data_IF_755599357441
#
_entry.id   IF_755599357441
#
_cell.length_a   1.000
_cell.length_b   1.000
_cell.length_c   1.000
_cell.angle_alpha   90.00
_cell.angle_beta   90.00
_cell.angle_gamma   90.00
#
_symmetry.space_group_name_H-M   'P 1'
#
loop_
_entity.id
_entity.type
_entity.pdbx_description
1 polymer ?
#
# COMPACT_ATOMS: atom_id res chain seq x y z
N UNK A 1 8.33 -1.78 19.21
CA UNK A 1 9.05 -0.44 18.50
C UNK A 1 7.87 -0.87 17.41
N UNK A 2 7.86 0.27 16.58
CA UNK A 2 7.22 1.09 15.47
C UNK A 2 8.44 0.86 14.56
N UNK A 3 8.19 0.08 13.74
CA UNK A 3 8.58 0.31 12.69
C UNK A 3 8.58 1.49 11.86
N UNK A 4 9.65 2.22 11.86
CA UNK A 4 9.57 3.96 11.21
C UNK A 4 9.98 3.25 9.61
N UNK A 5 9.09 3.42 9.10
CA UNK A 5 9.03 3.42 7.27
C UNK A 5 9.80 4.40 6.73
N UNK A 6 10.63 4.87 6.13
CA UNK A 6 11.46 5.75 5.68
C UNK A 6 11.64 5.34 4.15
N UNK A 7 10.90 6.42 3.36
CA UNK A 7 11.04 6.12 1.79
C UNK A 7 11.79 7.47 1.82
N UNK A 8 13.01 7.41 0.48
CA UNK A 8 13.59 8.93 -0.28
C UNK A 8 12.97 9.08 -1.01
N UNK A 9 12.64 10.40 -1.33
CA UNK A 9 11.60 11.12 -2.42
C UNK A 9 12.40 12.39 -3.17
N UNK A 10 12.53 12.37 -4.36
CA UNK A 10 12.71 14.09 -5.31
C UNK A 10 11.54 14.45 -5.35
N UNK A 11 11.54 15.72 -5.10
CA UNK A 11 10.69 16.96 -6.23
C UNK A 11 10.65 16.42 -7.76
N UNK A 12 9.56 16.56 -8.43
CA UNK A 12 10.15 16.39 -9.79
C UNK A 12 8.87 17.76 -10.44
N UNK A 13 9.65 18.23 -11.55
CA UNK A 13 9.28 18.96 -12.33
C UNK A 13 8.74 18.97 -13.61
N UNK A 14 9.19 17.88 -13.70
CA UNK A 14 8.90 17.20 -15.49
C UNK A 14 7.60 16.32 -15.10
N UNK A 15 6.15 16.90 -15.96
CA UNK A 15 4.55 16.32 -15.37
C UNK A 15 4.61 15.26 -16.99
N UNK A 16 3.35 14.79 -16.77
CA UNK A 16 3.36 14.12 -17.84
C UNK A 16 3.67 12.70 -18.38
N UNK A 17 2.68 12.06 -19.77
CA UNK A 17 2.89 10.93 -19.78
C UNK A 17 4.50 10.37 -20.27
N UNK A 18 4.93 11.11 -21.33
CA UNK A 18 6.37 11.40 -21.47
C UNK A 18 7.07 11.28 -20.76
N UNK A 19 7.39 12.04 -19.69
CA UNK A 19 8.15 12.33 -18.83
C UNK A 19 8.25 11.12 -17.51
N UNK A 20 6.95 10.70 -17.42
CA UNK A 20 6.58 9.43 -16.72
C UNK A 20 7.42 8.31 -17.16
N UNK A 21 6.81 8.23 -18.86
CA UNK A 21 7.89 6.49 -19.22
C UNK A 21 9.15 6.92 -19.11
N UNK A 22 10.14 8.22 -20.10
CA UNK A 22 11.35 8.24 -19.68
C UNK A 22 11.91 7.96 -17.85
N UNK A 23 11.21 8.38 -17.42
CA UNK A 23 11.70 8.21 -15.72
C UNK A 23 11.71 6.53 -15.76
N UNK A 24 10.52 5.72 -15.53
CA UNK A 24 10.84 4.85 -15.68
C UNK A 24 11.42 3.57 -16.34
N UNK A 25 11.77 3.92 -17.55
CA UNK A 25 12.44 3.21 -18.42
C UNK A 25 14.50 3.57 -18.14
N UNK A 26 14.69 5.28 -18.26
CA UNK A 26 16.35 5.49 -18.68
C UNK A 26 16.32 5.41 -16.54
N UNK A 27 15.34 6.16 -15.68
CA UNK A 27 16.50 6.43 -14.46
C UNK A 27 16.06 5.59 -13.91
N UNK A 28 15.17 3.82 -13.95
CA UNK A 28 14.49 3.30 -12.95
C UNK A 28 14.26 3.62 -11.60
N UNK A 29 13.27 5.17 -11.86
CA UNK A 29 12.25 5.71 -10.82
C UNK A 29 10.77 5.60 -10.81
N UNK A 30 10.08 5.14 -10.01
CA UNK A 30 8.69 5.37 -10.00
C UNK A 30 8.23 6.86 -9.87
N UNK A 31 7.39 6.92 -10.46
CA UNK A 31 6.67 8.72 -10.23
C UNK A 31 5.63 8.16 -9.22
N UNK A 32 5.62 9.54 -8.90
CA UNK A 32 4.49 9.28 -7.48
C UNK A 32 3.88 10.66 -7.39
N UNK A 33 2.97 10.91 -6.32
CA UNK A 33 2.45 12.08 -6.01
C UNK A 33 1.90 11.93 -4.77
N UNK A 34 2.09 13.13 -3.56
CA UNK A 34 2.17 13.61 -2.39
C UNK A 34 0.69 14.30 -2.65
N UNK A 35 -0.33 14.40 -1.69
CA UNK A 35 -1.46 15.60 -1.30
C UNK A 35 -2.18 14.93 -0.41
N UNK A 36 -3.05 16.31 -0.08
CA UNK A 36 -3.59 16.24 0.80
C UNK A 36 -3.28 16.95 2.33
N UNK A 37 -3.14 17.30 3.22
CA UNK A 37 -3.50 18.28 4.43
C UNK A 37 -3.77 19.85 3.70
N UNK A 38 -2.66 20.64 4.54
CA UNK A 38 -2.93 21.65 4.50
C UNK A 38 -2.00 22.50 3.28
N UNK A 39 -1.27 21.74 2.58
CA UNK A 39 -0.22 21.83 1.54
C UNK A 39 -0.83 21.38 0.17
N UNK A 40 -0.38 22.07 -0.88
CA UNK A 40 -0.38 21.43 -2.48
C UNK A 40 0.00 20.43 -3.37
N UNK A 41 -0.46 19.54 -3.91
CA UNK A 41 0.02 18.26 -4.25
C UNK A 41 1.42 18.68 -5.38
N UNK A 42 2.11 17.49 -4.65
CA UNK A 42 3.56 17.68 -5.23
C UNK A 42 4.23 16.37 -5.72
N UNK A 43 4.59 16.23 -6.71
CA UNK A 43 4.76 15.54 -7.61
C UNK A 43 5.95 15.00 -7.42
N UNK A 44 6.84 13.61 -7.18
CA UNK A 44 7.83 12.60 -6.65
C UNK A 44 8.62 11.95 -7.69
N UNK A 45 9.60 11.48 -7.31
CA UNK A 45 9.98 10.49 -7.98
C UNK A 45 10.63 9.84 -6.59
N UNK A 46 10.62 8.22 -6.45
CA UNK A 46 11.11 7.60 -6.21
C UNK A 46 11.95 6.65 -6.70
N UNK A 47 13.03 6.16 -5.64
CA UNK A 47 13.90 5.00 -6.13
C UNK A 47 13.25 3.98 -6.34
N UNK A 48 13.19 2.97 -7.59
CA UNK A 48 12.28 1.63 -7.41
C UNK A 48 12.99 0.76 -6.76
N UNK A 49 13.99 0.19 -6.43
CA UNK A 49 14.97 -0.32 -5.20
C UNK A 49 14.66 -0.44 -4.23
N UNK A 50 14.30 0.75 -3.82
CA UNK A 50 14.41 0.82 -2.21
C UNK A 50 13.04 0.93 -2.03
N UNK A 51 11.68 1.29 -3.16
CA UNK A 51 10.35 0.81 -3.13
C UNK A 51 9.82 -0.51 -2.71
N UNK A 52 10.40 -1.37 -3.81
CA UNK A 52 10.44 -2.92 -4.09
C UNK A 52 10.53 -3.47 -2.61
N UNK A 53 11.90 -2.61 -1.98
CA UNK A 53 12.34 -3.45 -0.97
C UNK A 53 11.51 -3.12 0.46
N UNK A 54 10.99 -2.04 0.35
CA UNK A 54 10.01 -1.77 1.79
C UNK A 54 8.84 -2.19 1.50
N UNK A 55 8.29 -2.54 -0.04
CA UNK A 55 7.01 -3.23 -0.25
C UNK A 55 7.07 -4.72 0.18
N UNK A 56 8.36 -5.51 0.65
CA UNK A 56 8.74 -6.70 1.19
C UNK A 56 7.58 -6.94 2.28
N UNK A 57 7.57 -5.88 3.24
CA UNK A 57 6.80 -5.73 3.99
C UNK A 57 5.68 -5.55 3.88
N UNK A 58 4.34 -6.41 4.12
CA UNK A 58 3.40 -6.09 3.97
C UNK A 58 2.33 -5.00 5.07
N UNK A 59 3.23 -4.59 6.29
CA UNK A 59 2.63 -3.67 7.28
C UNK A 59 3.07 -2.32 6.31
N UNK A 60 3.90 -2.02 5.33
CA UNK A 60 4.14 -0.74 5.11
C UNK A 60 2.52 -0.73 4.10
N UNK A 61 1.59 -1.28 3.64
CA UNK A 61 0.51 -1.00 3.12
C UNK A 61 -0.77 0.05 4.24
N UNK A 62 -0.48 -0.67 5.44
CA UNK A 62 -1.16 -0.15 6.32
C UNK A 62 -0.59 0.58 7.49
N UNK A 63 0.72 0.96 7.34
CA UNK A 63 0.92 1.90 8.18
C UNK A 63 1.48 3.32 7.98
N UNK A 64 1.59 4.41 8.65
CA UNK A 64 1.95 5.64 8.52
C UNK A 64 4.23 5.03 8.20
N UNK A 65 4.01 6.39 7.08
CA UNK A 65 5.69 6.08 6.76
C UNK A 65 5.78 7.42 6.49
N UNK A 66 7.20 7.83 7.00
CA UNK A 66 7.88 8.87 6.48
C UNK A 66 8.19 9.08 5.25
N UNK A 67 7.75 10.28 4.50
CA UNK A 67 8.84 10.31 3.32
C UNK A 67 9.75 11.73 3.46
N UNK A 68 10.62 11.13 2.95
CA UNK A 68 11.91 12.22 2.74
C UNK A 68 11.76 12.82 1.40
N UNK A 69 11.63 13.91 1.72
CA UNK A 69 11.52 15.12 0.13
C UNK A 69 12.51 16.11 0.27
N UNK A 70 13.47 15.78 -0.02
CA UNK A 70 14.57 16.37 -0.02
C UNK A 70 15.12 16.21 1.58
N UNK A 71 14.90 17.90 2.04
CA UNK A 71 15.73 18.06 3.50
C UNK A 71 14.24 18.20 4.66
N UNK A 72 13.03 18.11 3.64
CA UNK A 72 10.91 17.90 4.46
C UNK A 72 11.09 16.60 4.81
N UNK A 73 10.73 16.49 6.28
CA UNK A 73 10.23 15.31 6.23
C UNK A 73 8.74 14.94 6.15
N UNK A 74 7.48 14.31 5.76
CA UNK A 74 6.31 14.29 5.67
C UNK A 74 6.00 13.21 6.10
N UNK A 75 4.83 12.62 6.90
CA UNK A 75 4.18 11.45 7.01
C UNK A 75 3.11 11.36 5.94
N UNK A 76 3.48 9.93 6.10
CA UNK A 76 1.84 10.08 4.59
C UNK A 76 1.73 8.05 4.64
N UNK A 77 0.92 8.13 4.42
CA UNK A 77 0.07 6.77 4.17
C UNK A 77 0.08 6.37 2.32
N UNK A 78 0.39 5.37 1.88
CA UNK A 78 0.09 4.66 0.89
C UNK A 78 -1.25 4.81 0.21
N UNK A 79 -1.55 5.82 -0.47
CA UNK A 79 -3.60 5.75 -1.16
C UNK A 79 -3.99 4.40 -2.05
N UNK A 80 -2.78 4.68 -2.92
CA UNK A 80 -2.90 3.74 -4.06
C UNK A 80 -1.93 3.50 -5.18
N UNK A 81 -1.62 2.47 -5.12
CA UNK A 81 -0.71 1.64 -5.82
C UNK A 81 -0.77 1.53 -7.54
N UNK A 82 -0.32 2.31 -8.47
CA UNK A 82 -0.80 1.36 -9.49
C UNK A 82 0.51 0.14 -10.17
N UNK A 83 0.03 -0.86 -10.56
CA UNK A 83 0.90 -1.92 -11.15
C UNK A 83 1.04 -2.37 -12.68
N UNK A 84 1.79 -2.57 -13.06
CA UNK A 84 1.89 -3.24 -14.48
C UNK A 84 1.09 -4.58 -14.50
N UNK A 85 0.28 -4.59 -15.13
CA UNK A 85 -0.61 -6.15 -15.31
C UNK A 85 0.32 -7.18 -15.70
N UNK A 86 1.63 -7.34 -16.82
CA UNK A 86 2.42 -8.31 -16.99
C UNK A 86 3.64 -8.53 -16.19
N UNK A 87 4.34 -7.51 -15.80
CA UNK A 87 5.70 -7.52 -15.45
C UNK A 87 5.52 -7.32 -13.68
N UNK A 88 4.62 -6.86 -12.93
CA UNK A 88 4.54 -6.95 -11.06
C UNK A 88 5.10 -6.06 -10.80
N UNK A 89 6.05 -4.79 -11.46
CA UNK A 89 6.84 -3.66 -11.64
C UNK A 89 5.46 -2.21 -11.10
N UNK A 90 5.89 -1.67 -10.18
CA UNK A 90 5.31 -0.18 -10.14
C UNK A 90 5.41 0.29 -10.49
N UNK A 91 4.25 1.51 -11.44
CA UNK A 91 3.78 2.33 -12.00
C UNK A 91 3.98 3.29 -11.62
N UNK A 92 3.25 3.50 -10.53
CA UNK A 92 2.93 4.95 -9.73
C UNK A 92 2.56 4.56 -7.94
N UNK A 93 2.58 5.38 -7.14
CA UNK A 93 2.23 5.63 -6.29
C UNK A 93 1.71 6.81 -5.68
N UNK A 94 0.26 6.65 -5.09
CA UNK A 94 -0.06 8.05 -4.74
C UNK A 94 0.27 7.75 -3.13
N UNK A 95 0.66 9.19 -2.23
CA UNK A 95 0.85 9.36 -0.75
C UNK A 95 -0.53 10.06 -0.73
N UNK A 96 -1.04 9.89 0.33
CA UNK A 96 -1.93 10.79 1.17
C UNK A 96 -1.31 11.22 2.61
N UNK A 97 -1.30 12.42 2.82
CA UNK A 97 -0.75 13.28 3.64
C UNK A 97 -1.50 13.02 5.13
N UNK A 98 -0.50 12.58 5.89
CA UNK A 98 -1.49 12.40 7.38
C UNK A 98 -1.01 13.11 8.64
N UNK A 99 -2.68 13.69 8.99
CA UNK A 99 -2.93 14.38 9.93
C UNK A 99 -2.86 13.61 11.59
N UNK A 100 -2.66 13.62 12.45
CA UNK A 100 -2.91 13.00 13.07
C UNK A 100 -4.71 12.69 14.29
N UNK A 101 -4.91 13.67 14.29
CA UNK A 101 -6.61 14.14 13.93
C UNK A 101 -7.27 13.80 12.92
N UNK A 102 -7.13 13.94 12.22
CA UNK A 102 -8.49 13.32 11.16
C UNK A 102 -8.46 12.10 10.58
N UNK A 103 -9.34 11.14 10.68
CA UNK A 103 -9.95 9.63 10.10
C UNK A 103 -9.53 9.72 8.61
N UNK A 104 -9.27 8.28 8.36
CA UNK A 104 -8.62 8.32 6.82
C UNK A 104 -8.93 6.82 6.58
N UNK A 105 -9.83 6.91 5.37
CA UNK A 105 -9.73 5.71 4.34
C UNK A 105 -8.49 4.78 3.82
N UNK A 106 -8.01 3.67 4.32
CA UNK A 106 -7.34 2.90 3.52
C UNK A 106 -7.60 1.44 3.15
N UNK A 107 -7.09 0.70 2.79
CA UNK A 107 -7.17 -0.57 2.57
C UNK A 107 -6.15 -1.19 3.35
N UNK A 108 -6.59 -2.38 4.28
CA UNK A 108 -6.07 -3.07 4.96
C UNK A 108 -6.13 -4.28 4.69
N UNK A 109 -4.93 -5.31 4.29
CA UNK A 109 -4.65 -6.78 3.97
C UNK A 109 -5.70 -7.67 5.25
N UNK A 110 -6.16 -8.47 4.74
CA UNK A 110 -7.49 -9.69 5.20
C UNK A 110 -5.90 -11.36 4.96
N UNK A 111 -6.01 -11.38 6.55
CA UNK A 111 -5.08 -12.91 6.67
C UNK A 111 -5.93 -14.05 6.91
N UNK A 112 -6.45 -14.81 5.87
CA UNK A 112 -7.29 -16.10 6.19
C UNK A 112 -6.04 -16.99 6.75
N UNK A 113 -6.35 -17.29 8.22
CA UNK A 113 -6.51 -18.56 9.19
C UNK A 113 -7.17 -19.94 8.63
N UNK A 114 -6.28 -21.04 9.01
CA UNK A 114 -6.84 -22.06 8.94
C UNK A 114 -7.64 -22.80 7.68
N UNK A 115 -7.56 -22.06 6.71
CA UNK A 115 -7.93 -22.40 5.51
C UNK A 115 -7.75 -24.19 5.14
N UNK A 116 -6.76 -24.62 4.97
CA UNK A 116 -6.42 -26.06 4.94
C UNK A 116 -7.26 -26.88 5.55
N UNK A 117 -7.55 -26.48 7.21
CA UNK A 117 -8.45 -27.18 8.29
C UNK A 117 -9.85 -26.86 8.18
N UNK A 118 -10.29 -25.61 7.29
CA UNK A 118 -11.92 -25.26 7.09
C UNK A 118 -12.71 -26.72 6.97
N UNK A 119 -13.76 -26.94 7.43
CA UNK A 119 -14.56 -27.80 7.31
C UNK A 119 -15.43 -28.31 5.49
N UNK A 120 -15.60 -26.94 5.25
CA UNK A 120 -15.85 -27.15 3.32
C UNK A 120 -14.61 -27.75 2.81
N UNK A 121 -13.53 -27.60 3.13
CA UNK A 121 -12.53 -28.28 2.39
C UNK A 121 -12.06 -29.94 2.55
N UNK A 122 -11.72 -29.71 4.04
CA UNK A 122 -11.44 -30.50 4.77
C UNK A 122 -12.58 -32.03 4.35
N UNK A 123 -13.51 -31.77 4.55
CA UNK A 123 -14.61 -32.94 5.03
C UNK A 123 -15.57 -32.56 3.40
N UNK A 124 -16.21 -31.84 2.79
CA UNK A 124 -16.72 -31.60 1.74
C UNK A 124 -15.83 -31.59 0.24
N UNK A 125 -14.94 -31.79 0.28
CA UNK A 125 -13.60 -31.16 -1.01
C UNK A 125 -13.74 -29.95 -1.36
N UNK A 126 -14.35 -29.03 -1.23
CA UNK A 126 -14.62 -27.77 -1.71
C UNK A 126 -12.74 -26.98 -1.67
N UNK A 127 -13.18 -26.07 -3.01
CA UNK A 127 -12.44 -25.22 -2.76
C UNK A 127 -12.51 -24.03 -2.32
N UNK A 128 -11.30 -22.81 -1.66
CA UNK A 128 -11.64 -21.87 -1.21
C UNK A 128 -11.35 -20.66 -2.51
N UNK A 129 -12.33 -19.69 -2.75
CA UNK A 129 -12.05 -18.66 -3.79
C UNK A 129 -11.99 -17.64 -2.56
N UNK A 130 -11.08 -16.42 -2.25
CA UNK A 130 -10.82 -15.55 -2.23
C UNK A 130 -11.53 -14.26 -2.82
N UNK A 131 -12.77 -13.69 -2.81
CA UNK A 131 -12.81 -12.27 -3.41
C UNK A 131 -12.32 -10.97 -3.60
N UNK A 132 -11.92 -11.08 -1.87
CA UNK A 132 -11.85 -9.32 -1.11
C UNK A 132 -10.41 -10.69 -1.18
N UNK A 133 -9.67 -9.64 -0.81
CA UNK A 133 -7.62 -9.48 -0.49
C UNK A 133 -7.52 -8.33 0.83
N UNK A 134 -8.46 -7.46 0.15
CA UNK A 134 -8.01 -6.04 1.38
C UNK A 134 -9.57 -5.61 1.53
N UNK A 135 -9.54 -4.83 2.67
CA UNK A 135 -11.07 -4.56 3.07
C UNK A 135 -10.81 -2.65 3.27
N UNK A 136 -11.94 -1.70 2.84
CA UNK A 136 -11.45 -0.51 3.22
C UNK A 136 -11.70 0.32 5.01
N UNK A 137 -11.13 0.15 5.50
CA UNK A 137 -11.47 0.88 6.62
C UNK A 137 -11.35 2.23 7.10
N UNK A 138 -12.21 2.92 7.72
CA UNK A 138 -12.07 4.45 8.32
C UNK A 138 -11.77 4.29 9.91
N UNK A 139 -10.63 4.43 10.12
CA UNK A 139 -9.88 4.70 11.13
C UNK A 139 -9.03 5.66 11.75
N UNK A 140 -8.27 6.16 12.51
CA UNK A 140 -7.49 7.48 13.18
C UNK A 140 -5.91 6.69 12.59
N UNK A 141 -5.31 7.57 12.38
CA UNK A 141 -3.63 7.08 12.28
C UNK A 141 -2.62 6.49 13.21
N UNK A 142 -3.24 6.40 14.43
CA UNK A 142 -2.53 5.75 15.84
C UNK A 142 -3.42 4.15 15.54
N UNK A 143 -4.56 3.89 14.94
CA UNK A 143 -5.19 3.15 15.22
C UNK A 143 -5.47 1.94 14.00
N UNK A 144 -4.42 2.37 13.26
CA UNK A 144 -4.33 1.55 11.85
C UNK A 144 -3.79 0.29 12.46
N UNK A 145 -4.58 -0.89 12.25
CA UNK A 145 -4.59 -2.27 12.61
C UNK A 145 -3.89 -2.92 10.97
N UNK A 146 -2.39 -3.65 10.89
CA UNK A 146 -1.67 -4.32 10.05
C UNK A 146 -2.39 -5.06 9.23
N UNK A 147 -2.97 -5.96 9.89
CA UNK A 147 -3.81 -7.24 8.56
C UNK A 147 -5.13 -7.15 9.83
N UNK A 148 -6.16 -7.56 9.08
CA UNK A 148 -7.30 -8.53 9.68
C UNK A 148 -7.64 -10.00 9.56
N UNK A 149 -7.59 -10.40 10.55
CA UNK A 149 -7.61 -12.34 10.44
C UNK A 149 -8.70 -12.34 10.38
N UNK A 150 -9.10 -13.24 9.35
CA UNK A 150 -10.33 -14.33 9.53
C UNK A 150 -10.02 -15.66 9.67
N UNK A 151 -10.86 -16.05 10.50
CA UNK A 151 -10.87 -17.54 10.74
C UNK A 151 -11.51 -18.54 9.91
N UNK A 152 -10.99 -19.48 8.84
CA UNK A 152 -11.96 -19.90 8.11
C UNK A 152 -12.38 -21.62 8.23
N UNK A 153 -12.65 -21.75 9.89
CA UNK A 153 -12.54 -23.53 10.52
C UNK A 153 -14.10 -23.97 10.42
N UNK A 154 -14.72 -22.99 10.42
CA UNK A 154 -15.92 -23.09 10.01
C UNK A 154 -17.15 -23.23 9.06
N UNK A 155 -16.12 -22.57 8.17
CA UNK A 155 -16.49 -22.49 6.48
C UNK A 155 -16.90 -23.48 6.17
N UNK A 156 -18.19 -23.49 5.30
CA UNK A 156 -19.17 -24.51 4.88
C UNK A 156 -19.23 -24.40 3.48
N UNK A 157 -18.83 -25.45 2.32
CA UNK A 157 -19.56 -25.28 0.67
C UNK A 157 -20.80 -24.37 0.75
N UNK A 158 -20.21 -23.15 -0.10
CA UNK A 158 -21.82 -22.38 -0.28
C UNK A 158 -21.91 -21.17 0.20
N UNK A 159 -20.49 -20.50 0.93
CA UNK A 159 -20.35 -19.48 1.91
C UNK A 159 -19.61 -18.79 1.18
#
# INVERSE_FOLDING_TARGET
MSDQFELHAEARIDLGKGASRRLRRLADLIPAIIYGGAKDPQPLSLIRKDVEKALENEALYSHVLTVNIGKAKEKAIIKDMQRHPAKNNITHIDFLRVDDKVALKLHVPIHFLNETACYGVKTQGGMIQHQATDIEVLCLPADIPTFIAVDMMDVETGQ
#
